data_IF_803421676426
#
_entry.id   IF_803421676426
#
_cell.length_a   1.000
_cell.length_b   1.000
_cell.length_c   1.000
_cell.angle_alpha   90.00
_cell.angle_beta   90.00
_cell.angle_gamma   90.00
#
_symmetry.space_group_name_H-M   'P 1'
#
loop_
_entity.id
_entity.type
_entity.pdbx_description
1 polymer ?
#
# COMPACT_ATOMS: atom_id res chain seq x y z
N UNK A 1 11.84 -31.41 44.28
CA UNK A 1 10.94 -31.64 43.35
C UNK A 1 11.03 -30.39 42.49
N UNK A 2 11.86 -30.72 41.20
CA UNK A 2 11.94 -29.03 40.37
C UNK A 2 10.61 -28.71 39.75
N UNK A 3 10.01 -27.76 39.87
CA UNK A 3 9.01 -27.12 38.93
C UNK A 3 8.50 -27.91 37.73
N UNK A 4 7.23 -27.96 37.56
CA UNK A 4 6.99 -28.87 36.23
C UNK A 4 6.83 -27.62 35.44
N UNK A 5 7.42 -27.38 34.05
CA UNK A 5 7.88 -26.82 32.91
C UNK A 5 6.29 -27.22 32.41
N UNK A 6 5.39 -25.84 32.57
CA UNK A 6 4.24 -25.72 31.86
C UNK A 6 4.76 -25.54 30.22
N UNK A 7 5.15 -26.48 29.96
CA UNK A 7 4.94 -26.53 28.12
C UNK A 7 3.54 -25.97 28.12
N UNK A 8 3.52 -24.48 27.17
CA UNK A 8 2.34 -23.96 26.48
C UNK A 8 1.59 -24.93 25.79
N UNK A 9 0.64 -25.17 25.40
CA UNK A 9 -0.39 -25.76 25.29
C UNK A 9 -0.33 -24.99 23.26
N UNK A 10 -0.19 -24.12 23.52
CA UNK A 10 -0.65 -22.99 22.33
C UNK A 10 0.06 -23.54 21.09
N UNK A 11 1.20 -23.72 20.95
CA UNK A 11 2.32 -24.64 19.60
C UNK A 11 1.53 -25.52 18.77
N UNK A 12 0.75 -26.11 19.13
CA UNK A 12 0.38 -27.19 18.35
C UNK A 12 -1.13 -27.04 17.78
N UNK A 13 -1.71 -25.91 18.57
CA UNK A 13 -3.13 -25.68 18.16
C UNK A 13 -2.70 -24.25 16.47
N UNK A 14 -1.71 -24.10 16.63
CA UNK A 14 -1.59 -22.52 15.43
C UNK A 14 -0.96 -23.84 14.06
N UNK A 15 -0.43 -24.56 14.36
CA UNK A 15 -0.10 -24.88 12.76
C UNK A 15 -1.48 -25.89 12.47
N UNK A 16 -1.69 -25.91 10.80
CA UNK A 16 -2.02 -26.37 9.72
C UNK A 16 -3.71 -25.71 9.78
N UNK A 17 -3.92 -24.74 10.84
CA UNK A 17 -5.39 -23.84 11.02
C UNK A 17 -5.46 -22.51 9.84
N UNK A 18 -6.73 -22.70 9.59
CA UNK A 18 -6.59 -21.52 8.62
C UNK A 18 -6.64 -19.77 8.39
N UNK A 19 -6.23 -19.70 10.17
CA UNK A 19 -5.51 -18.70 10.52
C UNK A 19 -3.93 -18.51 10.10
N UNK A 20 -3.20 -19.70 10.21
CA UNK A 20 -2.11 -20.22 9.45
C UNK A 20 -1.74 -19.39 7.87
N UNK A 21 -2.53 -20.38 7.50
CA UNK A 21 -2.69 -20.41 5.87
C UNK A 21 -3.42 -18.92 5.57
N UNK A 22 -3.97 -17.89 6.31
CA UNK A 22 -4.53 -16.77 6.15
C UNK A 22 -3.42 -15.66 6.01
N UNK A 23 -2.67 -16.05 7.06
CA UNK A 23 -1.26 -15.33 7.63
C UNK A 23 -0.28 -15.47 6.13
N UNK A 24 -0.08 -16.33 5.74
CA UNK A 24 0.68 -16.90 4.91
C UNK A 24 0.54 -16.54 3.16
N UNK A 25 -0.55 -16.10 3.00
CA UNK A 25 -1.82 -15.97 1.77
C UNK A 25 -2.07 -14.65 2.00
N UNK A 26 -2.05 -13.82 3.00
CA UNK A 26 -1.36 -12.31 3.19
C UNK A 26 -0.26 -11.91 2.84
N UNK A 27 0.83 -12.43 4.03
CA UNK A 27 2.12 -12.45 3.51
C UNK A 27 2.72 -12.53 2.06
N UNK A 28 2.31 -13.50 1.27
CA UNK A 28 2.49 -13.49 -0.36
C UNK A 28 1.62 -12.11 -1.10
N UNK A 29 0.39 -11.62 -0.98
CA UNK A 29 -0.13 -10.32 -1.49
C UNK A 29 0.19 -9.18 -1.47
N UNK A 30 1.05 -8.93 -0.01
CA UNK A 30 1.85 -7.80 0.35
C UNK A 30 3.09 -7.76 -0.28
N UNK A 31 3.52 -8.93 -0.15
CA UNK A 31 5.16 -8.87 -1.25
C UNK A 31 4.98 -9.11 -2.61
N UNK A 32 3.88 -9.51 -3.14
CA UNK A 32 3.82 -9.11 -4.49
C UNK A 32 2.94 -7.60 -5.06
N UNK A 33 2.47 -6.92 -4.22
CA UNK A 33 1.93 -5.87 -4.21
C UNK A 33 2.95 -4.27 -3.83
N UNK A 34 4.00 -4.83 -2.96
CA UNK A 34 5.07 -3.92 -2.63
C UNK A 34 5.96 -4.02 -4.20
N UNK A 35 6.10 -5.48 -4.92
CA UNK A 35 6.60 -5.55 -5.85
C UNK A 35 6.03 -5.06 -7.40
N UNK A 36 4.82 -5.15 -7.23
CA UNK A 36 4.06 -4.30 -8.36
C UNK A 36 4.42 -2.97 -8.24
N UNK A 37 3.95 -1.96 -6.92
CA UNK A 37 4.26 -0.82 -6.83
C UNK A 37 5.79 -0.13 -6.87
N UNK A 38 6.56 -0.93 -7.36
CA UNK A 38 7.73 -0.21 -7.50
C UNK A 38 8.21 -0.20 -9.27
N UNK A 39 7.03 -1.47 -9.79
CA UNK A 39 7.17 -1.42 -11.33
C UNK A 39 6.03 0.29 -11.88
N UNK A 40 5.07 0.53 -11.07
CA UNK A 40 3.88 1.36 -11.33
C UNK A 40 4.71 2.31 -11.26
N UNK A 41 5.70 2.77 -9.66
CA UNK A 41 6.31 4.21 -9.54
C UNK A 41 7.34 4.65 -11.01
N UNK A 42 8.12 3.49 -11.33
CA UNK A 42 8.91 3.53 -12.24
C UNK A 42 7.74 3.98 -13.98
N UNK A 43 6.91 3.80 -13.79
CA UNK A 43 6.30 4.07 -15.03
C UNK A 43 6.04 5.38 -14.70
N UNK A 44 5.58 5.96 -13.35
CA UNK A 44 4.27 7.12 -13.11
C UNK A 44 6.01 8.10 -13.42
N UNK A 45 6.90 7.98 -12.99
CA UNK A 45 8.45 8.40 -13.31
C UNK A 45 8.36 9.12 -14.66
N UNK A 46 8.07 8.18 -15.19
CA UNK A 46 8.70 8.13 -17.19
C UNK A 46 7.71 9.12 -17.36
N UNK A 47 6.70 9.01 -17.11
CA UNK A 47 5.24 9.88 -17.78
C UNK A 47 5.20 11.30 -16.94
N UNK A 48 6.26 11.30 -16.44
CA UNK A 48 6.03 12.53 -15.59
C UNK A 48 5.11 13.13 -14.64
N UNK A 49 5.61 12.36 -13.45
CA UNK A 49 3.80 12.51 -12.56
C UNK A 49 5.10 11.79 -11.39
N UNK A 50 6.19 12.60 -10.87
CA UNK A 50 6.73 12.35 -10.14
C UNK A 50 6.29 12.17 -8.12
N UNK A 51 5.07 12.78 -8.45
CA UNK A 51 4.25 12.38 -7.08
C UNK A 51 3.57 11.03 -6.97
N UNK A 52 3.07 10.90 -8.13
CA UNK A 52 2.55 9.72 -7.86
C UNK A 52 3.85 8.61 -7.58
N UNK A 53 4.68 8.54 -8.31
CA UNK A 53 5.70 8.03 -8.26
C UNK A 53 6.40 7.62 -6.58
N UNK A 54 6.61 8.88 -6.05
CA UNK A 54 6.87 8.74 -4.79
C UNK A 54 5.11 8.17 -3.97
N UNK A 55 4.22 8.44 -4.31
CA UNK A 55 3.20 7.30 -3.43
C UNK A 55 3.74 5.90 -3.56
N UNK A 56 3.66 5.80 -4.81
CA UNK A 56 4.16 4.02 -5.16
C UNK A 56 5.09 3.90 -4.63
N UNK A 57 6.41 3.95 -4.29
CA UNK A 57 7.23 3.49 -3.57
C UNK A 57 6.90 4.01 -1.71
N UNK A 58 6.47 5.20 -1.24
CA UNK A 58 5.76 4.84 -0.13
C UNK A 58 5.14 3.75 0.14
N UNK A 59 3.86 3.36 -0.77
CA UNK A 59 3.12 2.29 -0.71
C UNK A 59 3.80 1.07 -0.39
N UNK A 60 4.72 0.73 -1.48
CA UNK A 60 5.60 -0.47 -1.53
C UNK A 60 6.33 -0.70 -0.49
N UNK A 61 6.81 0.51 0.36
CA UNK A 61 7.55 0.35 1.84
C UNK A 61 6.75 0.07 3.01
N UNK A 62 5.39 0.91 3.07
CA UNK A 62 4.59 -0.10 3.66
C UNK A 62 3.88 -1.18 3.92
N UNK A 63 3.59 -1.60 2.59
CA UNK A 63 3.39 -3.04 1.97
C UNK A 63 4.40 -4.05 2.97
N UNK A 64 5.58 -3.71 2.79
CA UNK A 64 6.59 -4.25 3.06
C UNK A 64 6.51 -4.45 4.76
N UNK A 65 5.96 -3.90 5.19
CA UNK A 65 6.06 -3.60 7.00
C UNK A 65 4.91 -4.60 6.91
N UNK A 66 3.96 -4.49 6.67
CA UNK A 66 2.35 -5.49 6.42
C UNK A 66 2.75 -6.81 6.20
N UNK A 67 3.51 -7.00 5.52
CA UNK A 67 4.67 -8.14 5.02
C UNK A 67 4.76 -8.91 6.24
N UNK A 68 5.94 -8.05 6.91
CA UNK A 68 6.65 -8.66 7.83
C UNK A 68 5.78 -8.58 8.96
N UNK A 69 4.56 -8.19 9.38
CA UNK A 69 3.60 -7.54 10.48
C UNK A 69 3.10 -9.24 10.35
N UNK A 70 2.87 -9.72 9.23
CA UNK A 70 1.94 -10.75 9.09
C UNK A 70 3.06 -12.54 9.54
N UNK A 71 4.37 -12.22 8.28
CA UNK A 71 5.11 -13.02 8.65
C UNK A 71 5.45 -13.21 9.92
N UNK A 72 5.69 -12.50 11.04
CA UNK A 72 6.04 -12.50 12.94
C UNK A 72 5.03 -13.42 13.07
N UNK A 73 3.92 -13.62 12.77
CA UNK A 73 2.92 -14.28 13.38
C UNK A 73 3.36 -16.03 13.26
N UNK A 74 3.99 -16.05 11.87
CA UNK A 74 4.51 -17.75 11.26
C UNK A 74 5.35 -18.57 12.03
N UNK A 75 5.17 -19.83 12.56
CA UNK A 75 5.82 -20.50 13.83
C UNK A 75 7.20 -21.03 12.88
N UNK A 76 7.36 -21.12 11.43
CA UNK A 76 8.53 -21.54 10.47
C UNK A 76 7.98 -23.06 10.32
N UNK A 77 9.25 -23.35 9.10
CA UNK A 77 8.67 -24.20 8.12
C UNK A 77 8.05 -24.18 6.92
N UNK A 78 7.69 -25.00 6.03
CA UNK A 78 7.19 -24.61 4.85
C UNK A 78 5.87 -25.22 4.80
N UNK A 79 4.88 -24.40 4.81
CA UNK A 79 3.08 -24.24 4.24
C UNK A 79 2.93 -24.45 2.89
N UNK A 80 2.18 -25.01 2.53
CA UNK A 80 1.63 -25.23 0.97
C UNK A 80 -0.15 -24.37 0.93
N UNK A 81 -0.26 -23.47 0.40
CA UNK A 81 -1.12 -22.34 0.21
C UNK A 81 -1.70 -22.18 -1.31
N UNK A 82 -3.43 -22.50 -1.29
CA UNK A 82 -3.62 -21.77 -2.84
C UNK A 82 -4.32 -20.68 -2.42
N UNK A 83 -4.08 -19.84 -3.31
CA UNK A 83 -4.47 -18.54 -3.03
C UNK A 83 -4.30 -17.65 -5.12
N UNK A 84 -4.93 -16.66 -5.31
CA UNK A 84 -4.77 -16.15 -6.63
C UNK A 84 -4.05 -14.97 -5.97
N UNK A 85 -3.69 -14.36 -7.34
CA UNK A 85 -2.87 -12.86 -7.31
C UNK A 85 -3.03 -12.44 -8.62
N UNK A 86 -2.90 -10.97 -8.69
CA UNK A 86 -3.22 -10.43 -9.19
C UNK A 86 -2.14 -10.18 -10.75
N UNK A 87 -2.41 -10.60 -11.84
CA UNK A 87 -1.92 -10.93 -13.22
C UNK A 87 -2.23 -10.25 -13.79
N UNK A 88 -1.89 -9.20 -13.81
CA UNK A 88 -2.20 -7.81 -14.88
C UNK A 88 -0.70 -7.45 -15.53
N UNK A 89 -0.70 -5.98 -16.41
CA UNK A 89 0.01 -5.98 -17.02
C UNK A 89 0.68 -4.97 -16.50
N UNK A 90 1.49 -4.22 -16.28
CA UNK A 90 2.32 -2.92 -16.42
C UNK A 90 1.76 -1.97 -17.53
N UNK A 91 0.79 -1.25 -17.53
CA UNK A 91 0.44 -0.39 -18.13
C UNK A 91 0.59 1.13 -17.97
N UNK A 92 -0.05 2.13 -18.00
CA UNK A 92 0.24 3.75 -17.92
C UNK A 92 -0.14 3.94 -16.19
N UNK A 93 0.57 5.20 -16.00
CA UNK A 93 0.23 5.44 -14.83
C UNK A 93 -1.30 5.53 -14.23
N UNK A 94 -2.54 6.08 -15.00
CA UNK A 94 -3.59 5.70 -15.11
C UNK A 94 -4.07 4.16 -14.80
N UNK A 95 -3.87 3.47 -15.60
CA UNK A 95 -4.10 2.16 -15.48
C UNK A 95 -3.36 1.15 -14.09
N UNK A 96 -2.22 1.81 -13.91
CA UNK A 96 -2.05 1.66 -12.63
C UNK A 96 -2.42 1.65 -11.13
N UNK A 97 -2.78 2.71 -11.27
CA UNK A 97 -3.58 3.40 -9.87
C UNK A 97 -5.33 2.50 -9.83
N UNK A 98 -5.39 2.64 -10.73
CA UNK A 98 -6.39 1.70 -11.10
C UNK A 98 -6.44 0.11 -10.64
N UNK A 99 -5.62 -0.26 -11.08
CA UNK A 99 -5.06 -1.86 -10.34
C UNK A 99 -4.85 -1.23 -9.19
N UNK A 100 -3.57 -1.13 -8.79
CA UNK A 100 -3.64 -0.68 -7.65
C UNK A 100 -4.89 -0.70 -6.73
N UNK A 101 -5.64 0.65 -6.74
CA UNK A 101 -6.98 0.65 -6.03
C UNK A 101 -7.67 -0.70 -6.01
N UNK A 102 -8.37 -1.16 -6.93
CA UNK A 102 -8.71 -2.23 -7.07
C UNK A 102 -8.07 -3.75 -6.31
N UNK A 103 -6.97 -3.75 -5.77
CA UNK A 103 -6.03 -4.88 -5.27
C UNK A 103 -6.47 -4.07 -3.54
N UNK A 104 -6.20 -2.92 -3.65
CA UNK A 104 -6.47 -2.65 -2.06
C UNK A 104 -7.90 -2.77 -1.58
N UNK A 105 -9.13 -2.28 -2.67
CA UNK A 105 -10.18 -2.97 -2.63
C UNK A 105 -10.83 -4.17 -1.73
N UNK A 106 -10.06 -4.88 -2.62
CA UNK A 106 -10.24 -6.55 -2.41
C UNK A 106 -9.35 -6.47 -0.72
N UNK A 107 -8.21 -6.46 -0.14
CA UNK A 107 -7.76 -6.40 0.78
C UNK A 107 -8.57 -5.96 2.05
N UNK A 108 -9.06 -4.62 1.93
CA UNK A 108 -9.84 -4.18 2.89
C UNK A 108 -11.33 -4.09 3.04
N UNK A 109 -12.00 -4.45 1.98
CA UNK A 109 -13.24 -5.08 1.76
C UNK A 109 -13.98 -6.49 1.88
N UNK A 110 -13.29 -7.13 1.64
CA UNK A 110 -13.16 -8.79 1.78
C UNK A 110 -12.58 -9.33 2.33
N UNK A 111 -11.20 -9.57 1.88
CA UNK A 111 -9.77 -10.52 2.69
C UNK A 111 -9.92 -10.32 3.88
N UNK A 112 -8.99 -9.47 4.16
CA UNK A 112 -8.74 -9.13 5.69
C UNK A 112 -9.51 -9.06 6.41
N UNK A 113 -11.14 -8.45 6.16
CA UNK A 113 -12.25 -8.81 7.10
C UNK A 113 -12.65 -10.17 7.91
N UNK A 114 -12.63 -10.90 6.56
CA UNK A 114 -12.64 -12.64 6.04
C UNK A 114 -11.97 -13.26 7.27
N UNK A 115 -10.47 -13.46 6.90
CA UNK A 115 -9.37 -13.72 7.85
C UNK A 115 -9.16 -13.18 9.29
N UNK A 116 -9.54 -11.45 9.72
CA UNK A 116 -9.84 -11.23 10.86
C UNK A 116 -10.72 -12.20 11.73
N UNK A 117 -12.12 -12.50 11.21
CA UNK A 117 -13.20 -13.34 11.82
C UNK A 117 -12.94 -14.59 12.02
N UNK A 118 -12.02 -15.39 10.79
CA UNK A 118 -11.71 -16.66 11.21
C UNK A 118 -10.14 -16.64 11.85
N UNK A 119 -9.32 -15.75 12.05
CA UNK A 119 -8.59 -16.00 13.16
C UNK A 119 -9.46 -15.66 14.83
N UNK A 120 -10.42 -14.95 14.62
CA UNK A 120 -11.48 -15.03 15.94
C UNK A 120 -11.98 -16.06 16.33
N UNK A 121 -12.45 -17.08 15.55
CA UNK A 121 -13.14 -18.20 15.38
C UNK A 121 -12.40 -19.24 16.17
N UNK A 122 -10.83 -19.31 15.42
CA UNK A 122 -9.63 -19.89 16.27
C UNK A 122 -9.04 -19.69 17.31
N UNK A 123 -9.25 -18.47 17.65
CA UNK A 123 -9.32 -18.29 19.04
C UNK A 123 -7.47 -17.64 19.17
N UNK A 124 -7.28 -16.75 18.12
CA UNK A 124 -6.02 -15.73 17.39
C UNK A 124 -6.50 -14.50 17.63
N UNK A 125 -6.79 -13.56 18.69
CA UNK A 125 -7.54 -12.35 18.74
C UNK A 125 -6.50 -11.21 18.49
N UNK A 126 -5.28 -11.59 18.65
CA UNK A 126 -4.13 -10.35 18.15
C UNK A 126 -3.73 -10.35 16.87
N UNK A 127 -3.97 -11.73 16.08
CA UNK A 127 -4.15 -11.80 14.50
C UNK A 127 -5.02 -11.19 13.81
N UNK A 128 -6.64 -11.69 14.55
CA UNK A 128 -7.45 -10.73 14.24
C UNK A 128 -7.35 -9.61 14.06
N UNK A 129 -7.14 -8.70 15.45
CA UNK A 129 -6.30 -6.96 15.37
C UNK A 129 -5.70 -6.82 14.21
N UNK A 130 -4.65 -7.53 14.25
CA UNK A 130 -3.50 -6.71 12.88
C UNK A 130 -4.15 -7.23 11.59
N UNK A 131 -4.66 -7.89 11.32
CA UNK A 131 -5.97 -7.64 9.60
C UNK A 131 -6.64 -6.74 10.09
N UNK A 132 -7.34 -6.40 10.81
CA UNK A 132 -8.79 -5.34 11.30
C UNK A 132 -7.75 -3.64 10.98
N UNK A 133 -6.62 -3.60 11.48
CA UNK A 133 -5.98 -2.43 12.25
C UNK A 133 -5.35 -2.60 10.40
N UNK A 134 -4.91 -3.05 9.90
CA UNK A 134 -3.93 -3.10 8.43
C UNK A 134 -5.25 -2.74 7.50
N UNK A 135 -6.17 -3.50 7.29
CA UNK A 135 -7.56 -3.42 6.43
C UNK A 135 -7.70 -1.81 6.28
N UNK A 136 -7.78 -0.91 7.71
CA UNK A 136 -7.98 0.23 7.50
C UNK A 136 -7.01 1.14 7.10
N UNK A 137 -5.37 0.62 6.56
CA UNK A 137 -4.86 1.55 5.71
C UNK A 137 -4.86 1.33 4.38
N UNK A 138 -4.95 0.03 3.81
CA UNK A 138 -5.54 -0.57 2.77
C UNK A 138 -6.69 0.57 2.20
N UNK A 139 -7.68 0.66 2.97
CA UNK A 139 -8.91 1.60 2.84
C UNK A 139 -8.52 2.82 2.27
N UNK A 140 -7.51 3.69 2.84
CA UNK A 140 -6.98 4.96 2.56
C UNK A 140 -5.61 4.61 1.53
N UNK A 141 -5.05 3.45 1.30
CA UNK A 141 -4.43 3.14 -0.19
C UNK A 141 -4.94 3.39 -1.40
N UNK A 142 -6.82 2.89 -1.15
CA UNK A 142 -7.48 3.30 -1.96
C UNK A 142 -7.48 4.65 -2.41
N UNK A 143 -8.07 4.77 -1.46
CA UNK A 143 -8.65 5.96 -1.41
C UNK A 143 -7.41 7.17 -2.17
N UNK A 144 -6.65 6.75 -1.78
CA UNK A 144 -5.12 7.74 -2.42
C UNK A 144 -4.70 7.62 -3.66
N UNK A 145 -5.38 6.60 -3.88
CA UNK A 145 -4.81 6.00 -5.72
C UNK A 145 -6.23 6.58 -6.62
N UNK A 146 -7.46 6.27 -5.82
CA UNK A 146 -8.41 6.89 -6.68
C UNK A 146 -8.64 8.09 -7.28
N UNK A 147 -8.05 9.08 -5.59
CA UNK A 147 -7.82 10.69 -6.26
C UNK A 147 -6.85 11.09 -7.21
N UNK A 148 -5.73 10.48 -6.77
CA UNK A 148 -4.99 10.62 -8.20
C UNK A 148 -5.02 10.20 -9.67
N UNK A 149 -5.48 9.25 -9.49
CA UNK A 149 -6.19 8.64 -10.81
C UNK A 149 -7.51 9.85 -11.46
N UNK A 150 -8.12 10.18 -10.48
CA UNK A 150 -9.24 10.73 -10.58
C UNK A 150 -8.74 12.27 -11.29
N UNK A 151 -7.65 12.94 -10.90
CA UNK A 151 -6.82 14.04 -11.41
C UNK A 151 -5.91 14.16 -12.66
N UNK A 152 -5.42 12.63 -12.94
CA UNK A 152 -5.32 12.52 -14.51
C UNK A 152 -6.51 12.89 -15.45
N UNK A 153 -7.46 11.51 -15.03
CA UNK A 153 -8.65 11.50 -16.27
C UNK A 153 -9.17 12.99 -16.16
N UNK A 154 -9.44 13.95 -15.24
CA UNK A 154 -9.67 15.00 -15.20
C UNK A 154 -8.69 16.04 -15.60
N UNK A 155 -7.74 15.69 -16.29
CA UNK A 155 -7.09 16.78 -16.54
C UNK A 155 -6.04 17.48 -16.03
N UNK A 156 -6.43 17.58 -14.39
CA UNK A 156 -6.46 18.52 -13.55
C UNK A 156 -5.10 18.40 -12.45
N UNK A 157 -4.35 17.30 -12.95
CA UNK A 157 -3.09 17.04 -11.84
C UNK A 157 -2.31 18.00 -11.80
N UNK A 158 -2.07 18.62 -12.49
CA UNK A 158 -0.99 20.31 -12.48
C UNK A 158 -1.81 21.30 -11.87
N UNK A 159 -3.16 21.47 -12.00
CA UNK A 159 -3.72 22.56 -12.32
C UNK A 159 -4.64 22.30 -11.62
N UNK A 160 -5.83 23.66 -10.83
CA UNK A 160 -6.90 23.76 -10.03
C UNK A 160 -7.66 24.83 -10.22
N UNK A 161 -9.09 25.01 -10.08
CA UNK A 161 -9.50 25.88 -10.45
C UNK A 161 -9.39 27.00 -9.43
N UNK A 162 -8.81 27.13 -8.66
CA UNK A 162 -8.31 28.57 -8.24
C UNK A 162 -6.72 27.99 -7.68
N UNK A 163 -6.13 29.28 -7.46
CA UNK A 163 -4.95 29.63 -7.15
C UNK A 163 -4.67 28.49 -5.36
N UNK A 164 -3.64 27.65 -5.49
CA UNK A 164 -2.70 26.78 -4.94
C UNK A 164 -1.02 26.87 -4.61
N UNK A 165 -0.81 26.25 -3.17
CA UNK A 165 0.83 26.67 -3.27
C UNK A 165 0.75 25.28 -3.89
N UNK A 166 2.02 25.54 -4.35
CA UNK A 166 2.26 24.12 -5.61
C UNK A 166 4.16 24.14 -4.60
N UNK A 167 4.71 22.98 -4.73
CA UNK A 167 6.10 22.72 -4.17
C UNK A 167 6.95 21.76 -5.21
N UNK A 168 7.94 22.09 -5.50
CA UNK A 168 8.84 21.33 -6.26
C UNK A 168 9.19 20.26 -5.32
N UNK A 169 9.35 18.98 -5.68
CA UNK A 169 9.86 17.83 -5.06
C UNK A 169 10.94 18.12 -5.05
N UNK A 170 11.87 18.49 -6.14
CA UNK A 170 13.31 18.62 -6.40
C UNK A 170 14.21 19.15 -5.29
N UNK A 171 14.13 20.26 -5.29
CA UNK A 171 14.55 22.00 -4.08
C UNK A 171 13.70 22.57 -3.53
N UNK A 172 12.46 22.04 -3.11
CA UNK A 172 11.39 23.03 -2.19
C UNK A 172 11.24 24.19 -2.58
N UNK A 173 11.37 24.76 -3.65
CA UNK A 173 10.50 25.43 -4.52
C UNK A 173 9.10 25.97 -4.18
N UNK A 174 8.54 27.21 -3.67
CA UNK A 174 7.29 26.96 -3.14
C UNK A 174 6.49 27.88 -3.97
N UNK A 175 5.69 28.53 -4.82
CA UNK A 175 4.52 29.28 -5.11
C UNK A 175 3.12 28.70 -5.61
N UNK A 176 2.72 29.91 -5.58
CA UNK A 176 0.90 30.63 -5.12
C UNK A 176 0.73 30.51 -6.96
N UNK A 177 -0.27 29.42 -7.39
CA UNK A 177 -0.88 29.46 -8.86
C UNK A 177 -1.88 28.71 -8.95
N UNK A 178 -2.83 28.93 -10.52
CA UNK A 178 -3.91 28.11 -11.02
C UNK A 178 -3.26 26.87 -11.31
N UNK A 179 -1.81 26.73 -11.78
CA UNK A 179 -1.32 25.83 -12.87
C UNK A 179 0.32 26.00 -12.22
N UNK A 180 0.67 24.58 -11.87
CA UNK A 180 1.87 24.85 -10.91
C UNK A 180 3.19 25.02 -13.29
N UNK A 181 4.38 25.42 -12.32
CA UNK A 181 5.27 26.20 -13.42
C UNK A 181 5.71 24.57 -14.22
N UNK A 182 5.76 25.05 -15.21
CA UNK A 182 6.45 24.05 -16.18
C UNK A 182 7.17 23.88 -16.50
N UNK A 183 8.31 24.80 -15.72
CA UNK A 183 9.59 24.27 -15.51
C UNK A 183 10.17 25.51 -14.24
N UNK A 184 10.51 24.83 -12.78
CA UNK A 184 10.88 25.18 -11.93
C UNK A 184 12.01 26.19 -11.82
N UNK A 185 11.52 28.02 -11.52
CA UNK A 185 12.24 28.70 -11.28
C UNK A 185 14.00 28.94 -10.73
N UNK A 186 13.63 27.84 -9.47
CA UNK A 186 14.77 27.86 -8.76
C UNK A 186 16.04 26.74 -9.39
N UNK A 187 15.37 25.30 -10.15
CA UNK A 187 16.33 24.24 -9.94
C UNK A 187 16.37 23.74 -11.29
N UNK A 188 15.13 24.25 -12.40
CA UNK A 188 15.22 23.90 -13.93
C UNK A 188 14.85 22.64 -14.13
N UNK A 189 14.19 21.83 -12.70
CA UNK A 189 13.13 20.77 -13.31
C UNK A 189 11.88 20.84 -14.21
N UNK A 190 11.50 20.13 -14.76
CA UNK A 190 10.24 20.07 -15.45
C UNK A 190 9.07 19.97 -14.16
N UNK A 191 7.48 20.65 -14.67
CA UNK A 191 6.55 20.45 -14.10
C UNK A 191 6.00 19.35 -13.89
N UNK A 192 6.98 18.02 -14.02
CA UNK A 192 6.47 16.78 -13.50
C UNK A 192 6.94 16.47 -12.00
N UNK A 193 7.79 17.94 -11.52
CA UNK A 193 7.86 17.60 -9.77
C UNK A 193 7.36 19.01 -8.96
N UNK A 194 6.74 19.21 -9.72
CA UNK A 194 5.60 19.98 -8.47
C UNK A 194 4.37 18.90 -8.20
N UNK A 195 4.06 19.29 -6.70
CA UNK A 195 2.91 18.50 -6.03
C UNK A 195 2.25 19.83 -5.56
N UNK A 196 1.02 19.56 -5.06
CA UNK A 196 0.60 20.86 -4.02
C UNK A 196 1.24 20.84 -2.51
N UNK A 197 1.66 21.66 -1.63
CA UNK A 197 2.42 22.00 -1.09
C UNK A 197 1.13 21.21 0.37
N UNK A 198 2.20 20.63 0.99
CA UNK A 198 1.82 19.77 2.33
C UNK A 198 2.51 20.41 3.61
N UNK A 199 1.27 20.55 4.40
CA UNK A 199 1.69 21.18 5.65
C UNK A 199 1.50 20.21 6.92
N UNK A 200 2.56 19.51 7.06
CA UNK A 200 2.50 18.26 8.01
C UNK A 200 3.32 17.89 9.31
N UNK A 201 3.46 18.99 9.73
CA UNK A 201 4.61 19.45 10.58
C UNK A 201 3.92 21.06 11.82
#
# INVERSE_FOLDING_TARGET
RPPRSTLFPYTTLFRSTRTEQNLLKAFAGESQARTRYTFFASVAKKEGYEQIAGVFAETADQEKEHAKRFFKFLEGGDLEITASYPAGRIGTTAENLLAAAKGENEEWDVLYPDFAKVAEEEGFPEIANAFKQISKVEAEHERRYLKLLSRITDGNFFKRDGKIWWQCRNCGFICEAEEAPKICPACQHPQAYFEPKKDNY
#
